data_IF_403832038065
#
_entry.id   IF_403832038065
#
_cell.length_a   1.000
_cell.length_b   1.000
_cell.length_c   1.000
_cell.angle_alpha   90.00
_cell.angle_beta   90.00
_cell.angle_gamma   90.00
#
_symmetry.space_group_name_H-M   'P 1'
#
loop_
_entity.id
_entity.type
_entity.pdbx_description
1 polymer ?
#
# COMPACT_ATOMS: atom_id res chain seq x y z
N UNK A 1 -24.32 -26.26 -9.39
CA UNK A 1 -23.18 -25.20 -10.17
C UNK A 1 -22.99 -25.35 -11.49
N UNK A 2 -22.88 -24.55 -12.09
CA UNK A 2 -22.65 -24.90 -13.98
C UNK A 2 -21.28 -25.11 -14.04
N UNK A 3 -21.20 -25.32 -15.53
CA UNK A 3 -19.41 -25.81 -15.99
C UNK A 3 -18.34 -24.79 -15.53
N UNK A 4 -18.64 -23.50 -15.71
CA UNK A 4 -17.92 -21.92 -15.49
C UNK A 4 -17.95 -22.14 -13.97
N UNK A 5 -18.51 -22.29 -13.55
CA UNK A 5 -18.74 -21.70 -11.89
C UNK A 5 -17.82 -22.96 -11.16
N UNK A 6 -17.57 -24.62 -11.56
CA UNK A 6 -17.28 -25.57 -11.29
C UNK A 6 -15.34 -25.58 -11.58
N UNK A 7 -15.35 -25.11 -12.61
CA UNK A 7 -14.24 -24.52 -12.89
C UNK A 7 -13.33 -23.81 -12.22
N UNK A 8 -14.08 -22.42 -11.97
CA UNK A 8 -13.81 -21.39 -10.89
C UNK A 8 -13.55 -22.05 -9.85
N UNK A 9 -13.94 -22.43 -8.69
CA UNK A 9 -14.12 -23.43 -7.52
C UNK A 9 -13.32 -24.59 -7.35
N UNK A 10 -13.12 -25.12 -8.61
CA UNK A 10 -12.09 -26.22 -8.73
C UNK A 10 -10.43 -25.40 -8.59
N UNK A 11 -10.54 -24.07 -9.51
CA UNK A 11 -9.33 -23.49 -9.15
C UNK A 11 -9.03 -22.63 -7.60
N UNK A 12 -9.88 -21.94 -7.26
CA UNK A 12 -9.88 -21.50 -6.31
C UNK A 12 -9.79 -22.50 -4.89
N UNK A 13 -10.15 -23.50 -4.99
CA UNK A 13 -10.06 -24.55 -3.97
C UNK A 13 -8.84 -25.29 -3.96
N UNK A 14 -8.05 -25.37 -5.24
CA UNK A 14 -6.60 -26.20 -4.97
C UNK A 14 -5.84 -25.13 -5.25
N UNK A 15 -6.05 -23.95 -4.25
CA UNK A 15 -5.33 -23.02 -3.95
C UNK A 15 -5.55 -22.52 -2.42
N UNK A 16 -6.64 -22.48 -2.48
CA UNK A 16 -7.00 -21.82 -0.80
C UNK A 16 -8.00 -22.95 0.19
N UNK A 17 -8.03 -24.04 0.16
CA UNK A 17 -8.69 -25.29 0.75
C UNK A 17 -8.07 -25.05 1.89
N UNK A 18 -6.56 -24.52 2.38
CA UNK A 18 -6.18 -24.21 3.48
C UNK A 18 -6.30 -23.17 4.79
N UNK A 19 -7.18 -22.13 4.44
CA UNK A 19 -6.93 -20.78 4.13
C UNK A 19 -8.46 -20.34 3.82
N UNK A 20 -9.24 -20.66 3.32
CA UNK A 20 -10.83 -19.98 3.12
C UNK A 20 -11.64 -21.61 3.30
N UNK A 21 -12.95 -21.44 4.00
CA UNK A 21 -13.83 -22.59 4.03
C UNK A 21 -14.17 -23.11 2.85
N UNK A 22 -14.38 -24.33 2.31
CA UNK A 22 -15.15 -24.76 1.50
C UNK A 22 -16.48 -23.51 0.79
N UNK A 23 -17.54 -24.06 2.16
CA UNK A 23 -18.84 -23.45 1.32
C UNK A 23 -18.50 -21.78 1.15
N UNK A 24 -17.54 -21.00 1.79
CA UNK A 24 -17.37 -20.01 1.19
C UNK A 24 -16.74 -19.46 -0.70
N UNK A 25 -15.46 -20.64 -0.33
CA UNK A 25 -15.45 -20.89 -1.94
C UNK A 25 -16.01 -21.08 -2.95
N UNK A 26 -17.28 -22.14 -2.38
CA UNK A 26 -18.67 -22.03 -3.65
C UNK A 26 -19.35 -20.71 -3.99
N UNK A 27 -19.29 -19.88 -2.94
CA UNK A 27 -20.26 -18.56 -3.13
C UNK A 27 -19.41 -18.27 -4.10
N UNK A 28 -18.17 -17.86 -3.79
CA UNK A 28 -17.33 -16.59 -4.12
C UNK A 28 -17.13 -16.99 -5.64
N UNK A 29 -16.57 -18.78 -5.94
CA UNK A 29 -16.83 -18.96 -7.63
C UNK A 29 -17.57 -18.31 -8.54
N UNK A 30 -19.32 -18.42 -7.72
CA UNK A 30 -20.04 -17.89 -8.38
C UNK A 30 -20.15 -16.24 -8.61
N UNK A 31 -19.72 -15.80 -7.59
CA UNK A 31 -19.52 -14.20 -8.13
C UNK A 31 -18.56 -13.79 -9.16
N UNK A 32 -17.13 -14.83 -9.15
CA UNK A 32 -15.92 -14.81 -10.06
C UNK A 32 -16.16 -14.84 -11.10
N UNK A 33 -17.21 -15.41 -11.22
CA UNK A 33 -17.19 -16.23 -12.88
C UNK A 33 -18.58 -14.90 -13.16
N UNK A 34 -19.06 -13.86 -12.56
CA UNK A 34 -19.84 -12.96 -13.05
C UNK A 34 -19.08 -11.97 -12.85
N UNK A 35 -18.00 -11.39 -11.79
CA UNK A 35 -17.42 -10.44 -12.24
C UNK A 35 -16.42 -11.18 -13.31
N UNK A 36 -15.70 -11.59 -14.30
CA UNK A 36 -14.82 -11.99 -15.04
C UNK A 36 -15.80 -11.86 -16.35
N UNK A 37 -16.78 -12.33 -16.53
CA UNK A 37 -17.79 -12.03 -17.50
C UNK A 37 -17.53 -10.21 -17.80
N UNK A 38 -18.42 -9.77 -16.92
CA UNK A 38 -18.51 -8.11 -16.76
C UNK A 38 -16.98 -7.94 -16.89
N UNK A 39 -16.08 -8.02 -16.39
CA UNK A 39 -14.67 -7.24 -16.93
C UNK A 39 -14.71 -7.52 -18.29
N UNK A 40 -14.71 -8.43 -19.22
CA UNK A 40 -14.74 -8.79 -20.81
C UNK A 40 -15.49 -7.88 -21.33
N UNK A 41 -16.84 -7.71 -21.08
CA UNK A 41 -18.03 -7.10 -21.61
C UNK A 41 -17.57 -5.34 -21.45
N UNK A 42 -17.06 -5.68 -20.28
CA UNK A 42 -16.87 -3.52 -20.24
C UNK A 42 -15.65 -2.93 -20.93
N UNK A 43 -14.79 -3.90 -21.02
CA UNK A 43 -12.97 -3.89 -21.79
C UNK A 43 -12.85 -3.38 -19.89
N UNK A 44 -12.52 -3.87 -18.73
CA UNK A 44 -11.90 -3.28 -17.78
C UNK A 44 -10.99 -4.30 -17.69
N UNK A 45 -9.77 -3.82 -16.45
CA UNK A 45 -8.58 -4.48 -15.65
C UNK A 45 -9.51 -4.30 -14.24
N UNK A 46 -8.78 -5.53 -13.79
CA UNK A 46 -8.86 -5.19 -12.16
C UNK A 46 -7.37 -5.21 -11.50
N UNK A 47 -7.51 -4.46 -10.90
CA UNK A 47 -6.24 -4.09 -9.95
C UNK A 47 -6.33 -4.58 -8.59
N UNK A 48 -5.32 -5.51 -8.04
CA UNK A 48 -5.93 -6.28 -6.51
C UNK A 48 -4.47 -6.08 -5.98
N UNK A 49 -4.40 -5.16 -4.82
CA UNK A 49 -3.49 -5.27 -3.88
C UNK A 49 -3.32 -6.01 -3.03
N UNK A 50 -2.22 -6.40 -2.69
CA UNK A 50 -1.33 -7.45 -1.77
C UNK A 50 -2.21 -7.90 -0.08
N UNK A 51 -2.99 -6.92 -0.22
CA UNK A 51 -4.07 -6.27 1.32
C UNK A 51 -5.19 -7.26 0.85
N UNK A 52 -5.62 -7.52 -0.12
CA UNK A 52 -7.02 -8.39 -0.74
C UNK A 52 -7.07 -9.56 0.05
N UNK A 53 -8.58 -9.63 0.52
CA UNK A 53 -8.76 -11.15 0.81
C UNK A 53 -8.76 -12.24 -0.03
N UNK A 54 -8.55 -13.28 0.09
CA UNK A 54 -7.46 -14.39 -0.49
C UNK A 54 -8.79 -14.75 -1.86
N UNK A 55 -9.43 -15.18 -1.35
CA UNK A 55 -10.35 -15.13 -2.14
C UNK A 55 -10.80 -14.12 -3.60
N UNK A 56 -10.67 -13.06 -3.01
CA UNK A 56 -10.58 -12.17 -4.07
C UNK A 56 -9.29 -11.92 -5.07
N UNK A 57 -7.90 -12.58 -4.17
CA UNK A 57 -7.08 -12.17 -4.71
C UNK A 57 -6.46 -12.91 -5.68
N UNK A 58 -6.97 -14.41 -5.48
CA UNK A 58 -6.31 -15.61 -6.29
C UNK A 58 -7.65 -15.74 -7.52
N UNK A 59 -8.76 -14.32 -7.82
CA UNK A 59 -9.92 -15.31 -8.83
C UNK A 59 -10.06 -14.16 -9.72
N UNK A 60 -10.48 -12.43 -9.23
CA UNK A 60 -10.83 -11.86 -10.23
C UNK A 60 -9.66 -10.57 -10.46
N UNK A 61 -8.55 -10.31 -9.89
CA UNK A 61 -7.41 -9.58 -10.53
C UNK A 61 -6.77 -9.97 -11.76
N UNK A 62 -6.49 -8.90 -12.67
CA UNK A 62 -5.77 -9.66 -13.68
C UNK A 62 -4.27 -9.28 -13.05
N UNK A 63 -3.75 -8.22 -12.59
CA UNK A 63 -2.24 -7.83 -11.66
C UNK A 63 -2.43 -7.45 -10.46
N UNK A 64 -1.75 -8.57 -9.50
CA UNK A 64 -1.50 -8.32 -8.09
C UNK A 64 -0.23 -7.85 -7.61
N UNK A 65 -0.47 -7.20 -6.80
CA UNK A 65 0.76 -6.43 -6.62
C UNK A 65 0.56 -5.77 -5.08
N UNK A 66 1.81 -4.26 -5.01
CA UNK A 66 1.98 -3.30 -4.08
C UNK A 66 1.69 -2.28 -5.28
N UNK A 67 1.80 -1.11 -3.96
CA UNK A 67 0.82 0.66 -4.81
C UNK A 67 1.57 0.63 -6.13
N UNK A 68 3.11 0.21 -6.10
CA UNK A 68 4.02 0.96 -7.11
C UNK A 68 3.75 0.28 -8.71
N UNK A 69 3.95 -1.05 -8.07
CA UNK A 69 3.61 -2.07 -9.32
C UNK A 69 1.85 -1.93 -10.01
N UNK A 70 0.76 -1.91 -9.04
CA UNK A 70 -0.32 -1.61 -9.85
C UNK A 70 -0.23 -0.03 -10.35
N UNK A 71 0.73 0.84 -9.70
CA UNK A 71 0.72 2.48 -10.50
C UNK A 71 1.25 1.86 -11.89
N UNK A 72 2.01 1.67 -11.96
CA UNK A 72 2.56 0.87 -13.30
C UNK A 72 2.22 0.32 -14.54
N UNK A 73 1.36 -0.57 -14.01
CA UNK A 73 0.11 -1.51 -14.59
C UNK A 73 -1.18 -0.45 -15.13
N UNK A 74 -1.73 0.31 -13.98
CA UNK A 74 -2.40 1.50 -14.28
C UNK A 74 -2.35 2.16 -15.69
N UNK A 75 -1.07 2.95 -15.54
CA UNK A 75 -0.37 3.65 -16.86
C UNK A 75 -0.21 2.98 -18.05
N UNK A 76 -0.11 1.42 -17.55
CA UNK A 76 0.09 1.12 -19.05
C UNK A 76 -1.00 0.17 -19.88
N UNK A 77 -1.87 -0.10 -18.94
CA UNK A 77 -3.58 -0.64 -19.32
C UNK A 77 -3.94 0.65 -20.92
N UNK A 78 -4.75 -0.64 -21.23
CA UNK A 78 -5.50 -0.51 -22.63
C UNK A 78 -6.44 -0.31 -22.32
N UNK A 79 -7.24 -0.77 -21.48
CA UNK A 79 -9.00 -1.20 -21.05
C UNK A 79 -9.41 0.34 -20.64
N UNK A 80 -10.71 0.44 -20.54
CA UNK A 80 -11.38 1.42 -20.59
C UNK A 80 -11.85 2.02 -19.39
N UNK A 81 -12.18 0.74 -18.62
CA UNK A 81 -12.30 0.69 -17.25
C UNK A 81 -11.48 0.11 -16.74
N UNK A 82 -10.70 0.70 -15.13
CA UNK A 82 -10.08 0.18 -14.24
C UNK A 82 -10.77 -0.08 -12.75
N UNK A 83 -10.65 -1.22 -12.18
CA UNK A 83 -11.20 -1.47 -11.17
C UNK A 83 -9.94 -1.76 -10.11
N UNK A 84 -10.41 -0.69 -9.11
CA UNK A 84 -9.13 -0.56 -8.11
C UNK A 84 -9.37 -1.50 -6.83
N UNK A 85 -8.91 -2.67 -6.60
CA UNK A 85 -9.35 -3.66 -5.42
C UNK A 85 -7.86 -3.03 -4.26
N UNK A 86 -8.59 -1.78 -3.70
CA UNK A 86 -7.44 -0.96 -2.56
C UNK A 86 -8.21 -0.15 -2.56
N UNK A 87 -7.38 1.24 -1.68
CA UNK A 87 -7.98 1.97 -0.92
C UNK A 87 -8.00 3.60 -1.95
N UNK A 88 -8.59 4.36 -1.53
CA UNK A 88 -9.18 5.66 -2.31
C UNK A 88 -7.87 6.34 -3.16
N UNK A 89 -6.78 6.49 -2.76
CA UNK A 89 -5.46 7.33 -2.85
C UNK A 89 -4.76 6.21 -3.90
N UNK A 90 -4.99 5.00 -3.84
CA UNK A 90 -4.73 4.60 -4.85
C UNK A 90 -5.36 4.42 -6.40
N UNK A 91 -6.64 4.67 -5.87
CA UNK A 91 -7.66 4.49 -7.41
C UNK A 91 -7.35 6.06 -7.37
N UNK A 92 -7.35 7.27 -6.90
CA UNK A 92 -7.55 8.39 -7.56
C UNK A 92 -5.36 8.27 -8.15
N UNK A 93 -4.57 7.83 -8.15
CA UNK A 93 -3.13 7.67 -8.84
C UNK A 93 -3.61 6.79 -9.73
N UNK A 94 -4.05 5.83 -9.70
CA UNK A 94 -4.73 5.47 -11.08
C UNK A 94 -5.49 6.48 -11.91
N UNK A 95 -6.59 7.19 -11.54
CA UNK A 95 -7.19 8.25 -12.40
C UNK A 95 -6.49 9.68 -12.62
N UNK A 96 -5.15 10.01 -11.76
CA UNK A 96 -4.61 10.57 -12.32
C UNK A 96 -3.40 10.52 -13.59
N UNK A 97 -3.00 9.32 -13.52
CA UNK A 97 -2.71 8.83 -14.99
C UNK A 97 -3.32 8.68 -16.07
N UNK A 98 -5.09 8.23 -15.43
CA UNK A 98 -5.67 7.96 -16.45
C UNK A 98 -6.96 9.00 -16.60
N UNK A 99 -6.86 9.73 -17.10
CA UNK A 99 -7.55 11.14 -17.19
C UNK A 99 -8.73 10.50 -17.96
N UNK A 100 -8.87 10.00 -18.82
CA UNK A 100 -9.73 9.47 -19.72
C UNK A 100 -10.49 8.65 -19.49
N UNK A 101 -10.17 7.96 -18.80
CA UNK A 101 -10.41 6.18 -18.02
C UNK A 101 -11.46 6.21 -16.95
N UNK A 102 -12.52 5.31 -16.98
CA UNK A 102 -13.10 5.39 -15.89
C UNK A 102 -12.63 4.75 -14.73
N UNK A 103 -12.31 4.88 -13.72
CA UNK A 103 -11.71 4.53 -12.66
C UNK A 103 -12.93 4.20 -11.66
N UNK A 104 -12.99 2.81 -11.00
CA UNK A 104 -13.89 2.46 -10.37
C UNK A 104 -13.26 2.37 -8.70
N UNK A 105 -13.91 2.68 -7.65
CA UNK A 105 -13.11 2.22 -6.33
C UNK A 105 -14.29 1.38 -5.76
N UNK A 106 -14.39 -0.64 -5.59
CA UNK A 106 -15.36 -0.94 -4.79
C UNK A 106 -16.09 -0.61 -3.86
N UNK A 107 -15.82 -0.10 -2.70
CA UNK A 107 -16.30 1.03 -1.61
C UNK A 107 -15.79 2.74 -1.41
N UNK A 108 -16.94 2.65 -1.01
CA UNK A 108 -16.75 4.81 -0.67
C UNK A 108 -16.04 4.86 0.91
N UNK A 109 -15.73 3.68 1.59
CA UNK A 109 -15.52 4.08 2.56
C UNK A 109 -14.23 3.40 2.96
N UNK A 110 -13.08 2.83 1.69
CA UNK A 110 -12.01 2.61 1.22
C UNK A 110 -11.00 3.76 1.65
N UNK A 111 -10.82 4.49 2.85
CA UNK A 111 -9.72 5.47 2.69
C UNK A 111 -8.99 5.04 3.17
N UNK A 112 -7.70 6.24 4.14
CA UNK A 112 -6.82 5.45 4.32
C UNK A 112 -6.18 6.59 5.79
N UNK A 113 -5.76 6.09 6.98
CA UNK A 113 -5.60 6.89 7.99
C UNK A 113 -4.27 7.53 7.69
N UNK A 114 -3.06 7.39 6.83
CA UNK A 114 -2.25 8.10 6.76
C UNK A 114 -2.98 8.76 5.66
N UNK A 115 -3.39 8.79 4.51
CA UNK A 115 -3.47 9.70 3.42
C UNK A 115 -4.60 10.85 4.45
N UNK A 116 -5.14 10.70 6.01
CA UNK A 116 -6.62 11.38 6.10
C UNK A 116 -5.28 12.30 7.61
N UNK A 117 -4.10 12.29 7.69
CA UNK A 117 -3.56 12.82 8.11
C UNK A 117 -2.78 13.98 8.02
N UNK A 118 -2.65 14.32 6.72
CA UNK A 118 -1.98 15.77 6.15
C UNK A 118 -3.16 15.90 5.00
N UNK A 119 -3.32 17.56 4.71
CA UNK A 119 -3.79 18.33 3.90
C UNK A 119 -2.89 18.64 3.09
N UNK A 120 -3.37 19.47 1.42
CA UNK A 120 -2.43 20.50 0.79
C UNK A 120 -2.07 21.47 1.48
N UNK A 121 -3.29 22.38 2.44
CA UNK A 121 -2.48 23.07 3.44
C UNK A 121 -1.41 23.22 4.13
N UNK A 122 -1.09 21.88 4.65
CA UNK A 122 0.01 21.39 5.61
C UNK A 122 1.22 21.24 4.82
N UNK A 123 0.97 20.56 3.32
CA UNK A 123 2.44 20.95 2.56
C UNK A 123 2.71 22.64 2.22
N UNK A 124 1.41 23.13 1.68
CA UNK A 124 1.93 24.72 1.62
C UNK A 124 2.83 25.34 2.73
N UNK A 125 2.20 25.07 3.81
CA UNK A 125 2.56 25.81 5.16
C UNK A 125 4.24 25.06 5.47
N UNK A 126 4.54 24.23 5.26
CA UNK A 126 5.78 23.42 5.38
C UNK A 126 6.55 23.94 4.13
N UNK A 127 5.89 24.00 3.12
CA UNK A 127 6.97 25.11 1.79
C UNK A 127 7.32 26.21 1.82
N UNK A 128 6.77 27.12 2.77
CA UNK A 128 6.87 28.43 3.25
C UNK A 128 7.56 28.38 4.82
N UNK A 129 7.47 27.57 5.22
CA UNK A 129 8.59 27.40 6.71
C UNK A 129 10.15 26.93 6.24
N UNK A 130 10.15 26.17 4.88
CA UNK A 130 11.85 25.40 4.17
C UNK A 130 11.43 25.44 3.12
N UNK A 131 11.82 26.70 2.73
CA UNK A 131 11.88 27.49 0.88
C UNK A 131 12.69 26.93 0.46
N UNK A 132 12.51 26.36 -0.71
CA UNK A 132 13.20 25.58 -1.70
C UNK A 132 13.85 24.13 -1.20
N UNK A 133 13.36 23.63 -0.29
CA UNK A 133 13.49 21.95 0.31
C UNK A 133 12.44 21.07 -0.30
N UNK A 134 12.81 20.15 -1.12
CA UNK A 134 12.18 19.32 -1.88
C UNK A 134 11.02 18.72 -1.06
N UNK A 135 9.75 17.95 -1.45
CA UNK A 135 8.53 17.59 -1.17
C UNK A 135 8.89 15.95 -1.14
N UNK A 136 9.08 15.22 -0.97
CA UNK A 136 8.69 13.45 -1.02
C UNK A 136 7.61 13.23 -0.25
N UNK A 137 6.69 12.65 -1.08
CA UNK A 137 5.08 12.31 -0.68
C UNK A 137 5.03 11.04 -1.05
N UNK A 138 5.08 10.13 0.14
CA UNK A 138 4.65 8.68 0.26
C UNK A 138 2.97 8.45 -0.43
N UNK A 139 3.09 7.71 -1.32
CA UNK A 139 1.81 7.65 -2.18
C UNK A 139 0.44 7.05 -1.60
N UNK A 140 0.59 6.85 0.03
CA UNK A 140 -0.82 6.78 0.71
C UNK A 140 -0.86 8.39 1.12
N UNK A 141 -1.59 9.28 0.58
CA UNK A 141 -1.84 10.69 0.36
C UNK A 141 -2.64 11.01 -0.64
N UNK A 142 -4.06 11.58 -0.81
CA UNK A 142 -4.83 12.20 -1.85
C UNK A 142 -4.06 12.77 -2.54
N UNK A 143 -5.36 13.23 -3.78
CA UNK A 143 -4.71 13.64 -4.73
C UNK A 143 -4.53 15.46 -4.84
N UNK A 144 -4.77 15.85 -4.19
CA UNK A 144 -4.58 17.39 -3.66
C UNK A 144 -3.16 17.61 -2.94
N UNK A 145 -2.51 16.83 -1.83
CA UNK A 145 -1.41 16.41 -1.13
C UNK A 145 -0.37 16.37 -2.81
N UNK A 146 -0.80 15.42 -3.45
CA UNK A 146 0.24 15.01 -4.34
C UNK A 146 0.37 15.85 -5.21
N UNK A 147 -0.29 16.63 -5.76
CA UNK A 147 -0.20 18.18 -6.44
C UNK A 147 0.73 19.39 -5.71
N UNK A 148 0.48 19.46 -4.28
CA UNK A 148 1.72 19.92 -3.66
C UNK A 148 3.36 19.37 -3.40
N UNK A 149 3.41 18.55 -3.90
CA UNK A 149 4.44 17.42 -4.02
C UNK A 149 5.43 17.01 -5.07
N UNK A 150 6.82 17.54 -5.07
CA UNK A 150 7.35 17.22 -5.77
C UNK A 150 7.82 16.44 -6.45
N UNK A 151 7.65 15.27 -5.69
CA UNK A 151 7.46 13.49 -5.96
C UNK A 151 7.05 12.50 -4.83
N UNK A 152 6.29 12.06 -5.33
CA UNK A 152 5.98 10.52 -5.06
C UNK A 152 7.11 9.49 -4.62
N UNK A 153 6.58 8.87 -3.68
CA UNK A 153 7.68 7.03 -3.34
C UNK A 153 6.46 6.38 -2.86
N UNK A 154 6.75 5.28 -3.22
CA UNK A 154 6.12 3.98 -2.20
C UNK A 154 6.94 3.39 -1.44
N UNK A 155 6.67 2.41 -0.65
CA UNK A 155 7.76 1.41 0.48
C UNK A 155 9.04 0.97 -0.05
N UNK A 156 8.48 0.93 -1.03
CA UNK A 156 9.70 -0.27 -2.19
C UNK A 156 10.77 0.86 -2.98
N UNK A 157 10.32 2.36 -3.14
CA UNK A 157 11.37 3.19 -3.56
C UNK A 157 11.67 4.45 -3.16
N UNK A 158 11.21 4.20 -1.70
CA UNK A 158 11.11 5.59 -1.15
C UNK A 158 12.79 6.28 -0.89
N UNK A 159 13.55 5.35 -0.46
CA UNK A 159 15.39 5.73 -0.01
C UNK A 159 16.02 6.10 -2.07
N UNK A 160 15.42 5.02 -2.56
CA UNK A 160 15.94 5.78 -4.29
C UNK A 160 15.52 7.25 -4.39
N UNK A 161 14.13 7.23 -4.38
CA UNK A 161 13.49 8.68 -4.55
C UNK A 161 14.39 9.73 -3.82
N UNK A 162 14.47 9.32 -2.42
CA UNK A 162 15.31 10.74 -1.82
C UNK A 162 16.92 10.79 -2.40
N UNK A 163 17.52 9.59 -2.87
CA UNK A 163 18.64 9.47 -3.35
C UNK A 163 18.88 10.17 -4.31
N UNK A 164 17.86 10.43 -5.50
CA UNK A 164 17.25 11.12 -6.59
C UNK A 164 17.28 12.06 -6.75
N UNK A 165 17.16 12.94 -5.22
CA UNK A 165 17.15 14.11 -5.36
C UNK A 165 18.11 15.25 -5.43
N UNK A 166 19.41 14.06 -5.25
CA UNK A 166 20.44 14.94 -4.90
C UNK A 166 21.16 16.17 -4.00
N UNK A 167 20.38 16.02 -3.00
CA UNK A 167 19.93 17.12 -1.82
C UNK A 167 20.52 16.37 -0.23
N UNK A 168 20.94 17.44 0.40
CA UNK A 168 21.00 17.01 2.06
C UNK A 168 19.92 17.39 2.91
N UNK A 169 18.53 17.61 2.06
CA UNK A 169 17.24 17.99 2.69
C UNK A 169 16.17 17.93 2.04
N UNK A 170 15.41 16.91 2.62
CA UNK A 170 13.59 16.46 2.18
C UNK A 170 12.63 16.95 2.85
N UNK A 171 11.66 17.13 2.59
CA UNK A 171 10.10 17.17 3.46
C UNK A 171 9.60 16.29 2.75
N UNK A 172 9.64 14.94 4.36
CA UNK A 172 9.12 13.64 3.81
C UNK A 172 7.66 13.34 4.35
N UNK A 173 6.33 12.69 3.59
CA UNK A 173 5.51 13.06 3.98
C UNK A 173 4.62 11.97 3.59
N UNK A 174 3.53 11.15 4.16
CA UNK A 174 3.44 11.82 5.72
C UNK A 174 3.46 10.76 6.81
N UNK A 175 4.07 9.73 6.71
CA UNK A 175 4.52 8.71 7.44
C UNK A 175 6.11 8.80 8.40
N UNK A 176 5.15 8.92 9.82
CA UNK A 176 6.42 9.32 10.50
C UNK A 176 7.35 7.93 10.76
N UNK A 177 6.95 6.99 10.59
CA UNK A 177 7.84 5.42 10.71
C UNK A 177 8.47 5.13 9.56
N UNK A 178 7.69 5.43 8.22
CA UNK A 178 8.70 5.31 6.74
C UNK A 178 9.49 6.23 6.78
N UNK A 179 9.64 6.93 7.22
CA UNK A 179 10.21 8.90 7.48
C UNK A 179 11.44 8.64 7.81
N UNK A 180 11.27 8.09 9.57
CA UNK A 180 11.96 7.51 10.47
C UNK A 180 13.02 6.39 9.66
N UNK A 181 12.74 5.40 9.14
CA UNK A 181 13.32 4.24 8.69
C UNK A 181 14.18 4.60 7.43
N UNK A 182 13.58 5.15 6.46
CA UNK A 182 14.43 5.99 5.26
C UNK A 182 15.53 6.82 6.39
N UNK A 183 15.20 7.57 6.48
CA UNK A 183 16.35 8.41 7.50
C UNK A 183 17.57 7.64 8.14
N UNK A 184 17.31 6.75 8.85
CA UNK A 184 18.04 5.75 9.33
C UNK A 184 18.88 4.94 8.23
N UNK A 185 18.37 4.70 7.53
CA UNK A 185 19.14 3.69 6.41
C UNK A 185 19.77 4.84 5.66
N UNK A 186 19.79 6.31 5.82
CA UNK A 186 20.47 6.85 5.01
C UNK A 186 21.42 7.94 5.76
N UNK A 187 21.36 7.39 6.66
CA UNK A 187 22.49 8.01 8.29
C UNK A 187 21.67 9.19 8.47
N UNK A 188 20.83 10.13 7.66
CA UNK A 188 20.38 11.56 8.13
C UNK A 188 19.69 11.61 9.49
N UNK A 189 19.51 12.36 9.43
CA UNK A 189 18.74 12.98 11.25
C UNK A 189 16.89 13.10 10.35
N UNK A 190 16.36 12.82 11.38
CA UNK A 190 15.09 13.27 11.25
C UNK A 190 14.19 14.36 12.12
N UNK A 191 13.47 15.78 12.40
CA UNK A 191 12.68 16.60 12.33
C UNK A 191 11.60 16.68 12.19
N UNK A 192 10.67 16.92 13.37
CA UNK A 192 8.87 17.12 13.02
C UNK A 192 9.28 18.89 13.41
N UNK A 193 8.73 19.41 12.91
CA UNK A 193 8.12 21.07 13.02
C UNK A 193 6.81 20.83 13.73
N UNK A 194 6.70 21.54 14.79
CA UNK A 194 5.21 22.09 14.97
C UNK A 194 4.88 23.18 14.30
N UNK A 195 3.46 22.93 13.25
CA UNK A 195 3.25 24.70 12.87
C UNK A 195 1.89 25.14 13.22
N UNK A 196 1.87 24.54 15.08
CA UNK A 196 1.39 25.54 15.41
C UNK A 196 1.94 26.47 16.47
N UNK A 197 3.41 26.25 16.32
CA UNK A 197 4.62 27.31 17.26
C UNK A 197 4.92 28.41 16.34
N UNK A 198 4.49 29.79 16.64
CA UNK A 198 5.15 30.76 15.47
C UNK A 198 5.82 31.78 16.87
N UNK A 199 6.71 32.23 16.96
CA UNK A 199 7.62 31.76 15.85
C UNK A 199 8.76 29.98 15.69
N UNK A 200 8.97 29.72 15.10
CA UNK A 200 9.49 28.04 15.32
C UNK A 200 10.50 28.60 16.57
N UNK A 201 10.79 27.36 17.27
CA UNK A 201 12.38 27.15 17.76
C UNK A 201 13.19 26.94 16.65
N UNK A 202 14.65 26.70 16.71
CA UNK A 202 15.86 27.01 15.91
C UNK A 202 15.69 24.86 16.22
N UNK A 203 15.51 25.25 14.38
CA UNK A 203 15.30 23.28 14.71
C UNK A 203 16.67 22.80 14.23
N UNK A 204 17.41 21.89 14.68
CA UNK A 204 18.65 21.37 14.46
C UNK A 204 19.08 21.10 13.13
N UNK A 205 19.72 21.33 12.79
CA UNK A 205 19.57 21.57 10.80
C UNK A 205 20.90 20.81 10.75
N UNK A 206 21.64 20.54 11.67
CA UNK A 206 23.21 21.01 11.97
C UNK A 206 23.74 19.08 12.14
N UNK A 207 24.53 18.65 11.04
CA UNK A 207 25.00 17.33 11.77
C UNK A 207 25.78 16.48 10.33
N UNK A 208 26.82 16.10 10.66
CA UNK A 208 26.92 14.81 9.29
C UNK A 208 26.19 14.57 8.63
N UNK A 209 25.62 14.36 7.35
CA UNK A 209 24.55 13.70 6.58
C UNK A 209 23.54 14.75 6.32
N UNK A 210 22.28 14.40 5.69
CA UNK A 210 21.58 15.04 5.73
C UNK A 210 20.45 15.28 6.89
N UNK A 211 18.71 15.88 6.21
CA UNK A 211 17.88 16.42 7.26
C UNK A 211 16.83 16.15 6.19
N UNK A 212 15.69 14.88 7.29
CA UNK A 212 14.80 14.65 6.64
C UNK A 212 13.80 15.77 7.75
N UNK A 213 13.04 16.24 7.21
CA UNK A 213 11.96 17.01 7.78
C UNK A 213 10.53 16.11 7.66
N UNK A 214 10.07 15.27 8.81
CA UNK A 214 8.98 14.58 8.64
C UNK A 214 7.89 15.05 9.33
N UNK A 215 6.77 14.13 8.79
CA UNK A 215 5.40 14.46 9.55
C UNK A 215 4.95 13.50 10.38
N UNK A 216 4.18 13.57 11.38
CA UNK A 216 3.57 12.95 12.15
C UNK A 216 2.55 11.89 12.36
N UNK A 217 2.35 11.28 10.82
CA UNK A 217 1.37 10.64 10.54
C UNK A 217 1.39 8.67 10.97
N UNK A 218 0.79 7.70 10.88
CA UNK A 218 0.74 6.92 11.60
C UNK A 218 0.32 5.61 10.86
N UNK A 219 0.01 4.57 10.19
CA UNK A 219 -0.70 3.89 9.53
C UNK A 219 -1.20 2.89 10.61
N UNK A 220 -2.21 3.22 11.19
CA UNK A 220 -3.13 2.79 12.08
C UNK A 220 -3.15 1.12 12.49
N UNK A 221 -2.36 0.30 11.32
CA UNK A 221 -2.21 -0.73 11.29
C UNK A 221 -0.96 -1.53 12.01
N UNK A 222 -0.18 -0.50 11.04
CA UNK A 222 1.53 -1.20 11.61
C UNK A 222 2.03 -0.24 12.56
N UNK A 223 1.52 0.79 13.43
CA UNK A 223 1.63 1.30 14.67
C UNK A 223 1.30 0.06 15.80
N UNK A 224 0.70 -0.73 15.22
CA UNK A 224 -0.02 -1.74 16.90
C UNK A 224 1.29 -2.70 16.67
N UNK A 225 2.23 -3.13 15.60
CA UNK A 225 3.09 -3.97 15.85
C UNK A 225 4.04 -3.58 16.87
N UNK A 226 4.67 -4.73 18.25
CA UNK A 226 5.57 -4.20 19.03
C UNK A 226 6.82 -5.05 19.25
N UNK A 227 8.24 -4.73 19.43
CA UNK A 227 9.56 -5.14 19.81
C UNK A 227 8.65 -6.28 21.16
N UNK A 228 7.86 -6.18 21.53
CA UNK A 228 7.38 -7.32 22.79
C UNK A 228 6.64 -8.73 21.94
N UNK A 229 5.92 -8.11 21.01
CA UNK A 229 5.26 -9.17 19.86
C UNK A 229 6.54 -9.98 19.14
N UNK A 230 7.61 -9.45 18.79
CA UNK A 230 8.77 -10.45 18.53
C UNK A 230 9.55 -11.14 19.23
N UNK A 231 9.88 -10.39 20.09
CA UNK A 231 10.23 -11.47 21.76
C UNK A 231 9.59 -12.48 22.03
N UNK A 232 7.90 -12.10 22.41
CA UNK A 232 7.20 -13.24 22.53
C UNK A 232 7.05 -14.76 21.15
N UNK A 233 6.56 -14.32 20.32
CA UNK A 233 6.82 -15.49 19.21
C UNK A 233 7.77 -15.96 18.93
N UNK A 234 9.20 -15.32 19.42
CA UNK A 234 10.81 -15.77 19.57
C UNK A 234 10.96 -16.83 20.18
N UNK A 235 10.07 -16.28 21.56
CA UNK A 235 10.35 -16.99 22.63
C UNK A 235 9.69 -18.48 22.95
N UNK A 236 8.99 -18.25 21.73
CA UNK A 236 8.04 -20.13 21.30
C UNK A 236 8.53 -20.92 20.12
N UNK A 237 8.84 -19.79 19.04
CA UNK A 237 8.97 -20.16 17.82
C UNK A 237 10.66 -19.55 17.75
N UNK A 238 11.78 -20.14 18.33
CA UNK A 238 12.99 -19.96 18.23
C UNK A 238 13.93 -19.56 16.58
N UNK A 239 13.47 -20.44 15.74
CA UNK A 239 13.70 -20.50 14.56
C UNK A 239 13.05 -19.46 13.31
N UNK A 240 11.85 -18.58 13.87
CA UNK A 240 11.38 -17.65 12.74
C UNK A 240 11.85 -16.76 12.57
N UNK A 241 11.40 -16.41 11.49
CA UNK A 241 11.48 -15.45 10.86
C UNK A 241 10.95 -14.11 10.36
N UNK A 242 10.91 -12.96 11.04
CA UNK A 242 10.45 -12.47 11.16
C UNK A 242 10.50 -10.87 10.25
N UNK A 243 9.05 -10.43 9.47
CA UNK A 243 9.28 -9.99 8.60
C UNK A 243 8.20 -8.62 9.08
N UNK A 244 9.06 -7.37 8.83
CA UNK A 244 8.13 -6.12 9.15
C UNK A 244 8.11 -5.21 7.83
N UNK A 245 6.80 -4.68 7.70
CA UNK A 245 6.48 -3.40 6.64
C UNK A 245 7.12 -2.25 7.20
N UNK A 246 7.76 -1.13 6.21
CA UNK A 246 8.80 -0.20 6.54
C UNK A 246 7.64 0.75 7.52
N UNK A 247 6.38 0.78 7.67
CA UNK A 247 5.41 1.61 8.24
C UNK A 247 5.31 1.10 10.03
N UNK A 248 6.17 0.07 10.04
CA UNK A 248 6.47 -0.35 11.50
C UNK A 248 7.78 0.44 11.79
N UNK A 249 7.33 0.61 13.24
CA UNK A 249 8.15 1.58 13.97
C UNK A 249 9.59 1.29 13.92
N UNK A 250 10.55 2.56 13.95
CA UNK A 250 11.83 1.93 13.62
C UNK A 250 12.87 0.57 14.62
N UNK A 251 11.95 0.86 15.85
CA UNK A 251 12.31 -0.36 16.83
C UNK A 251 12.27 -1.87 16.55
N UNK A 252 10.64 -1.87 16.08
CA UNK A 252 10.19 -3.07 15.65
C UNK A 252 10.72 -3.37 13.83
N UNK A 253 11.30 -2.28 12.96
CA UNK A 253 11.85 -2.93 11.52
C UNK A 253 13.52 -3.18 12.15
N UNK A 254 13.79 -2.32 13.06
CA UNK A 254 14.99 -2.76 13.38
C UNK A 254 15.41 -4.42 14.73
N UNK A 255 14.83 -5.03 14.93
CA UNK A 255 14.01 -6.11 15.78
C UNK A 255 13.85 -7.12 14.73
N UNK A 256 13.42 -6.81 12.87
CA UNK A 256 12.88 -7.82 12.25
C UNK A 256 14.22 -8.81 11.50
N UNK A 257 14.53 -9.68 11.36
CA UNK A 257 15.02 -10.25 10.23
C UNK A 257 14.76 -9.37 8.71
N UNK A 258 13.67 -9.51 8.34
CA UNK A 258 13.95 -8.45 7.26
C UNK A 258 12.61 -7.52 7.30
N UNK A 259 12.83 -6.11 6.50
CA UNK A 259 11.96 -5.37 6.10
C UNK A 259 12.13 -4.19 4.91
N UNK A 260 11.00 -4.33 4.30
CA UNK A 260 10.56 -4.63 3.22
C UNK A 260 8.88 -4.14 2.86
N UNK A 261 8.98 -3.79 0.83
CA UNK A 261 7.87 -3.45 0.64
C UNK A 261 6.85 -4.97 0.72
N UNK A 262 5.28 -4.75 0.46
CA UNK A 262 4.56 -6.39 0.64
C UNK A 262 5.36 -7.03 -0.51
N UNK A 263 5.98 -7.03 -1.78
CA UNK A 263 6.42 -7.31 -2.71
C UNK A 263 7.89 -7.73 -2.51
N UNK A 264 8.57 -7.44 -1.63
CA UNK A 264 9.80 -7.73 -1.62
C UNK A 264 9.33 -8.84 0.26
N UNK A 265 8.57 -8.54 0.81
CA UNK A 265 8.27 -9.74 1.42
C UNK A 265 8.11 -10.76 0.77
N UNK A 266 6.78 -10.55 -0.15
CA UNK A 266 7.06 -12.06 -0.49
C UNK A 266 7.62 -13.01 -1.06
N UNK A 267 8.41 -11.57 -2.04
CA UNK A 267 9.61 -12.83 -2.39
C UNK A 267 10.63 -13.33 -1.44
N UNK A 268 10.86 -12.63 -0.57
CA UNK A 268 11.78 -13.30 0.47
C UNK A 268 10.98 -15.01 1.28
N UNK A 269 9.69 -14.48 1.48
CA UNK A 269 9.30 -15.89 1.99
C UNK A 269 9.22 -17.15 0.63
N UNK A 270 9.46 -17.13 -0.59
CA UNK A 270 9.29 -17.39 -1.53
C UNK A 270 10.62 -18.15 -1.63
N UNK A 271 11.86 -17.05 -1.44
CA UNK A 271 13.23 -17.53 -1.61
C UNK A 271 13.78 -18.11 -0.67
N UNK A 272 13.77 -17.48 1.08
CA UNK A 272 14.13 -18.05 1.84
C UNK A 272 13.97 -19.19 2.75
N UNK A 273 14.88 -20.12 3.13
CA UNK A 273 14.73 -21.70 3.65
C UNK A 273 14.36 -22.04 5.17
N UNK A 274 13.78 -20.93 5.59
CA UNK A 274 13.03 -20.65 7.23
C UNK A 274 12.24 -21.46 7.10
N UNK A 275 11.68 -22.38 8.07
CA UNK A 275 10.53 -23.06 8.31
C UNK A 275 9.09 -22.33 8.89
N UNK A 276 9.23 -21.46 9.35
CA UNK A 276 8.40 -20.21 10.06
C UNK A 276 8.57 -18.83 9.67
N UNK A 277 7.33 -18.31 9.65
CA UNK A 277 7.27 -16.77 9.63
C UNK A 277 6.62 -16.26 10.33
N UNK A 278 6.62 -15.18 10.40
CA UNK A 278 6.29 -13.99 11.07
C UNK A 278 6.16 -12.92 10.26
N UNK A 279 4.95 -12.31 9.59
CA UNK A 279 4.93 -11.06 9.14
C UNK A 279 4.14 -10.62 9.93
N UNK A 280 4.51 -8.86 9.90
CA UNK A 280 3.92 -7.79 10.72
C UNK A 280 3.47 -6.60 9.46
N UNK A 281 2.40 -7.10 9.18
CA UNK A 281 1.38 -5.94 8.65
C UNK A 281 -0.27 -6.62 8.19
N UNK A 282 -0.72 -5.89 7.75
CA UNK A 282 -2.34 -6.50 7.16
C UNK A 282 -2.37 -8.01 7.02
N UNK A 283 -3.52 -8.40 7.90
CA UNK A 283 -3.59 -10.46 7.92
C UNK A 283 -3.59 -10.57 6.74
N UNK A 284 -4.19 -10.04 5.72
CA UNK A 284 -4.61 -10.90 4.54
C UNK A 284 -3.60 -10.95 3.61
N UNK A 285 -2.71 -10.07 4.20
CA UNK A 285 -1.44 -10.78 3.38
C UNK A 285 -0.74 -11.61 3.50
N UNK A 286 -0.41 -12.20 4.97
CA UNK A 286 -0.38 -13.09 5.41
C UNK A 286 -0.83 -14.48 5.11
N UNK A 287 -2.54 -14.81 5.16
CA UNK A 287 -3.12 -15.63 4.66
C UNK A 287 -2.77 -15.71 2.78
N UNK A 288 -2.81 -14.81 2.19
CA UNK A 288 -2.06 -14.79 0.53
C UNK A 288 -0.87 -15.40 0.23
N UNK A 289 0.29 -15.24 1.38
CA UNK A 289 1.65 -16.05 1.66
C UNK A 289 1.51 -17.29 1.50
N UNK A 290 0.92 -17.70 2.62
CA UNK A 290 0.32 -19.17 3.13
C UNK A 290 -0.24 -20.01 1.87
N UNK A 291 -1.46 -19.35 1.44
CA UNK A 291 -1.79 -19.96 -0.04
C UNK A 291 -1.18 -20.23 -1.22
N UNK A 292 0.08 -19.49 -1.42
CA UNK A 292 1.70 -19.24 -2.00
C UNK A 292 2.07 -20.38 -1.66
N UNK A 293 2.26 -20.73 0.01
CA UNK A 293 3.61 -21.85 0.22
C UNK A 293 3.11 -22.44 1.02
N UNK A 294 2.36 -23.28 0.65
CA UNK A 294 1.99 -24.21 2.01
C UNK A 294 2.19 -25.30 2.58
N UNK A 295 3.98 -25.27 2.27
CA UNK A 295 4.77 -26.18 2.57
C UNK A 295 6.17 -25.23 3.81
N UNK A 296 5.36 -23.74 4.18
CA UNK A 296 5.23 -22.68 5.18
C UNK A 296 4.58 -22.72 6.18
N UNK A 297 5.08 -22.41 7.24
CA UNK A 297 4.15 -22.57 8.09
C UNK A 297 4.30 -20.85 8.66
N UNK A 298 2.97 -20.20 8.23
CA UNK A 298 2.45 -18.64 8.58
C UNK A 298 2.02 -18.10 9.63
N UNK A 299 3.22 -18.09 10.78
CA UNK A 299 2.49 -17.55 12.30
C UNK A 299 1.96 -15.89 12.24
N UNK A 300 0.84 -15.68 12.44
CA UNK A 300 0.02 -14.77 12.58
C UNK A 300 -0.42 -14.12 13.15
N UNK A 301 -0.45 -12.56 13.38
CA UNK A 301 -1.03 -11.95 14.37
C UNK A 301 -2.89 -11.59 13.82
N UNK A 302 -3.21 -12.35 13.71
CA UNK A 302 -4.48 -12.00 12.92
C UNK A 302 -5.59 -10.95 13.56
N UNK A 303 -5.78 -10.33 14.71
CA UNK A 303 -6.15 -9.12 15.37
C UNK A 303 -5.90 -7.86 14.58
N UNK A 304 -4.69 -7.67 13.94
CA UNK A 304 -4.39 -6.39 12.60
C UNK A 304 -4.81 -6.68 11.66
N UNK A 305 -5.98 -6.02 10.91
CA UNK A 305 -6.55 -6.21 10.03
C UNK A 305 -6.83 -4.41 9.42
N UNK A 306 -6.82 -3.90 8.29
CA UNK A 306 -6.61 -2.67 8.09
C UNK A 306 -8.44 -2.48 7.91
N UNK A 307 -8.92 -1.86 8.33
CA UNK A 307 -10.44 -1.52 8.34
C UNK A 307 -10.88 -0.72 6.70
N UNK A 308 -10.34 -0.21 6.35
CA UNK A 308 -10.38 0.53 5.03
C UNK A 308 -10.41 -0.67 3.79
N UNK A 309 -9.35 -1.59 3.51
CA UNK A 309 -8.96 -2.43 3.35
C UNK A 309 -9.80 -3.41 2.97
N UNK A 310 -10.31 -3.92 4.28
CA UNK A 310 -11.31 -4.68 4.49
C UNK A 310 -12.45 -4.33 4.26
N UNK A 311 -12.66 -3.35 3.83
CA UNK A 311 -13.94 -2.99 3.28
C UNK A 311 -14.39 -3.48 1.62
N UNK A 312 -13.42 -4.00 1.17
CA UNK A 312 -13.09 -4.09 -0.42
C UNK A 312 -13.35 -5.18 -0.42
N UNK A 313 -14.56 -5.85 -1.00
CA UNK A 313 -15.24 -7.48 -1.27
C UNK A 313 -15.62 -7.48 -2.53
N UNK A 314 -15.77 -9.20 -3.06
CA UNK A 314 -15.76 -9.68 -4.19
C UNK A 314 -17.48 -9.22 -4.78
N UNK A 315 -17.86 -9.00 -4.15
CA UNK A 315 -19.57 -8.50 -3.84
C UNK A 315 -19.76 -7.11 -3.89
N UNK A 316 -19.23 -5.83 -3.49
CA UNK A 316 -19.10 -4.52 -4.01
C UNK A 316 -18.64 -4.75 -5.29
N UNK A 317 -17.04 -5.56 -5.43
CA UNK A 317 -16.79 -5.30 -6.65
C UNK A 317 -17.70 -5.86 -8.05
N UNK A 318 -18.30 -6.47 -7.79
CA UNK A 318 -19.56 -6.91 -8.48
C UNK A 318 -20.36 -5.54 -8.89
N UNK A 319 -20.93 -4.97 -7.79
CA UNK A 319 -21.82 -3.77 -8.02
C UNK A 319 -21.09 -2.62 -8.43
N UNK A 320 -19.67 -2.86 -8.30
CA UNK A 320 -19.13 -1.48 -8.80
C UNK A 320 -19.20 -1.82 -10.22
N UNK A 321 -18.68 -3.07 -10.75
CA UNK A 321 -18.98 -3.13 -12.25
C UNK A 321 -20.03 -2.95 -12.72
N UNK A 322 -21.52 -3.81 -12.13
CA UNK A 322 -22.65 -3.36 -12.26
C UNK A 322 -22.74 -2.53 -12.90
N UNK A 323 -22.69 -1.28 -11.94
CA UNK A 323 -23.69 -0.22 -11.81
C UNK A 323 -22.70 1.51 -11.62
N UNK A 324 -21.56 1.15 -12.18
CA UNK A 324 -20.55 1.81 -12.27
C UNK A 324 -20.32 2.99 -10.67
N UNK A 325 -20.25 2.10 -9.75
CA UNK A 325 -19.72 2.68 -8.65
C UNK A 325 -18.41 2.14 -8.19
N UNK A 326 -17.47 2.74 -7.15
CA UNK A 326 -17.76 4.66 -7.50
C UNK A 326 -16.72 5.26 -8.21
N UNK A 327 -17.51 5.85 -8.91
CA UNK A 327 -16.00 6.40 -9.93
C UNK A 327 -15.10 7.30 -9.43
N UNK A 328 -14.13 7.53 -9.13
CA UNK A 328 -13.28 8.40 -8.76
C UNK A 328 -12.94 8.95 -9.83
N UNK A 329 -13.20 10.62 -9.68
CA UNK A 329 -13.01 11.73 -10.03
C UNK A 329 -11.72 12.88 -9.41
N UNK A 330 -11.08 13.07 -10.24
CA UNK A 330 -9.82 14.28 -9.56
C UNK A 330 -10.35 15.32 -10.33
N UNK A 331 -10.32 17.23 -9.84
CA UNK A 331 -10.19 17.89 -10.23
C UNK A 331 -9.05 18.26 -11.49
N UNK A 332 -9.13 18.67 -12.67
CA UNK A 332 -7.95 18.77 -13.61
C UNK A 332 -7.01 19.43 -13.11
N UNK A 333 -6.99 20.91 -12.71
CA UNK A 333 -5.95 21.74 -11.79
C UNK A 333 -5.36 20.85 -10.58
N UNK A 334 -5.85 19.81 -9.69
CA UNK A 334 -5.48 19.40 -8.94
C UNK A 334 -4.42 17.60 -9.79
N UNK A 335 -5.01 17.19 -11.21
CA UNK A 335 -4.82 16.27 -11.48
C UNK A 335 -3.24 16.22 -11.65
N UNK A 336 -3.37 17.35 -13.07
CA UNK A 336 -2.28 17.98 -14.13
C UNK A 336 -1.02 18.20 -12.60
N UNK A 337 -1.31 18.78 -11.85
CA UNK A 337 0.05 18.93 -10.95
C UNK A 337 0.23 17.75 -10.09
N UNK A 338 -0.61 17.10 -9.77
CA UNK A 338 0.09 15.50 -9.32
C UNK A 338 0.36 14.72 -10.11
N UNK A 339 0.01 15.00 -11.41
CA UNK A 339 0.44 13.76 -12.54
C UNK A 339 2.15 14.06 -12.69
N UNK A 340 2.60 15.08 -12.19
CA UNK A 340 4.03 15.59 -12.38
C UNK A 340 5.13 14.71 -11.22
N UNK A 341 3.99 14.59 -9.85
CA UNK A 341 5.16 14.13 -9.01
C UNK A 341 4.51 12.49 -8.83
N UNK A 342 3.23 11.81 -9.07
CA UNK A 342 3.35 10.68 -9.55
C UNK A 342 3.92 10.28 -10.65
N UNK A 343 4.22 10.44 -11.69
CA UNK A 343 4.91 10.24 -13.09
C UNK A 343 6.55 9.80 -12.68
N UNK A 344 7.14 10.88 -11.95
CA UNK A 344 8.28 10.88 -11.36
C UNK A 344 8.72 9.41 -10.22
N UNK A 345 7.61 9.36 -9.75
CA UNK A 345 7.92 7.54 -8.80
C UNK A 345 7.84 6.53 -9.52
N UNK A 346 7.00 6.86 -10.46
CA UNK A 346 6.64 5.52 -11.20
C UNK A 346 8.05 5.07 -12.07
N UNK A 347 9.00 6.28 -12.23
CA UNK A 347 9.95 6.27 -13.32
C UNK A 347 10.98 5.75 -12.62
N UNK A 348 11.09 6.02 -11.21
CA UNK A 348 12.52 5.35 -10.14
C UNK A 348 12.26 4.52 -9.41
N UNK A 349 12.94 3.16 -9.70
CA UNK A 349 12.74 1.68 -8.86
C UNK A 349 12.68 0.31 -9.54
#
# INVERSE_FOLDING_TARGET
MNQQTQAMYDKMRAKLEKVVPDVELRIKAEIAVEINALKVERNAVILGHNYMEPALFYSIPDFVGDSLDLSRKAAQTDKDVIVFCGVKFMAETAKILNPNKTVLLPSDKAGCSLAAAITAQDVRDLKALFPGVPVVTYVNTYADVKAESDICCTSSNAKAIVESLNTDKVIFLPDEYLGGNVARELGWKIIYPDLALTPQPPLPITGEGGTMIGWRGRCEVHEKFTVNDIQTVRAQFPEVAVLSHPECSPEVTAASDFSGSTNAMIKYVKESTAPQYLVLTECAMGDNIAAANPEKDMLRLCMVRCPHMNTITMEDTLEALKFNRYVIDVPEEIRVRAARSVQRMIEIG
#
